data_IF_943101677418
#
_entry.id   IF_943101677418
#
_cell.length_a   1.000
_cell.length_b   1.000
_cell.length_c   1.000
_cell.angle_alpha   90.00
_cell.angle_beta   90.00
_cell.angle_gamma   90.00
#
_symmetry.space_group_name_H-M   'P 1'
#
loop_
_entity.id
_entity.type
_entity.pdbx_description
1 polymer ?
#
# COMPACT_ATOMS: atom_id res chain seq x y z
N UNK A 1 35.07 29.25 -21.18
CA UNK A 1 34.34 30.20 -20.19
C UNK A 1 33.95 29.98 -19.27
N UNK A 2 34.06 30.59 -17.83
CA UNK A 2 33.45 30.11 -16.73
C UNK A 2 32.15 30.95 -16.91
N UNK A 3 31.02 31.04 -16.51
CA UNK A 3 30.25 31.97 -16.36
C UNK A 3 30.35 32.35 -14.68
N UNK A 4 30.62 33.59 -14.35
CA UNK A 4 30.65 34.02 -12.84
C UNK A 4 28.88 34.12 -13.04
N UNK A 5 28.42 33.26 -11.97
CA UNK A 5 26.85 33.50 -11.44
C UNK A 5 26.90 34.84 -10.16
N UNK A 6 26.79 35.72 -10.62
CA UNK A 6 26.66 36.49 -9.47
C UNK A 6 25.08 36.38 -8.66
N UNK A 7 25.26 35.94 -7.67
CA UNK A 7 24.42 35.71 -7.54
C UNK A 7 24.12 37.26 -5.87
N UNK A 8 22.97 37.90 -6.75
CA UNK A 8 22.79 39.05 -6.32
C UNK A 8 21.67 38.71 -4.84
N UNK A 9 22.05 39.18 -3.77
CA UNK A 9 21.66 38.62 -2.18
C UNK A 9 20.51 39.50 -2.26
N UNK A 10 19.52 39.81 -2.89
CA UNK A 10 18.17 40.63 -2.91
C UNK A 10 16.95 40.08 -4.15
N UNK A 11 16.27 39.61 -3.03
CA UNK A 11 14.89 39.49 -3.24
C UNK A 11 14.27 38.73 -4.77
N UNK A 12 14.62 37.40 -4.61
CA UNK A 12 13.99 36.67 -5.61
C UNK A 12 14.26 35.18 -5.07
N UNK A 13 12.80 34.58 -5.13
CA UNK A 13 13.31 32.87 -4.34
C UNK A 13 13.27 32.28 -4.65
N UNK A 14 13.99 32.50 -6.68
CA UNK A 14 14.54 31.33 -7.25
C UNK A 14 15.79 31.83 -8.23
N UNK A 15 17.04 30.81 -8.44
CA UNK A 15 17.59 31.44 -9.47
C UNK A 15 17.14 31.68 -11.00
N UNK A 16 16.50 32.41 -11.27
CA UNK A 16 16.08 33.04 -12.57
C UNK A 16 16.62 33.55 -13.53
N UNK A 17 16.75 33.32 -14.73
CA UNK A 17 17.25 33.74 -16.11
C UNK A 17 16.06 34.46 -16.20
N UNK A 18 16.04 35.70 -16.66
CA UNK A 18 15.02 36.41 -17.67
C UNK A 18 13.54 36.20 -16.65
N UNK A 19 13.34 35.96 -15.64
CA UNK A 19 12.19 35.73 -14.96
C UNK A 19 11.81 34.56 -14.73
N UNK A 20 12.35 33.42 -15.84
CA UNK A 20 11.68 31.87 -15.97
C UNK A 20 13.14 31.18 -14.64
N UNK A 21 12.18 30.37 -14.14
CA UNK A 21 12.40 29.75 -13.26
C UNK A 21 13.25 28.37 -14.08
N UNK A 22 14.76 28.01 -13.77
CA UNK A 22 15.41 27.10 -14.45
C UNK A 22 15.34 25.88 -13.98
N UNK A 23 15.12 25.13 -15.22
CA UNK A 23 14.68 23.52 -14.74
C UNK A 23 15.47 22.65 -14.23
N UNK A 24 15.09 22.02 -13.18
CA UNK A 24 16.07 21.13 -12.27
C UNK A 24 17.28 20.52 -12.60
N UNK A 25 16.84 19.95 -13.87
CA UNK A 25 18.10 19.26 -13.99
C UNK A 25 19.21 19.93 -15.11
N UNK A 26 19.14 21.10 -15.09
CA UNK A 26 20.57 21.94 -15.41
C UNK A 26 20.88 22.21 -14.53
N UNK A 27 20.85 22.68 -13.08
CA UNK A 27 20.78 22.75 -11.65
C UNK A 27 21.79 21.96 -11.48
N UNK A 28 20.96 20.61 -11.56
CA UNK A 28 21.97 19.08 -10.96
C UNK A 28 22.99 18.85 -11.83
N UNK A 29 23.50 19.62 -12.75
CA UNK A 29 24.62 19.57 -13.56
C UNK A 29 26.11 20.12 -13.38
N UNK A 30 25.14 21.98 -12.89
CA UNK A 30 25.86 22.84 -12.59
C UNK A 30 26.67 22.76 -11.30
N UNK A 31 25.86 21.77 -10.06
CA UNK A 31 26.28 22.07 -8.64
C UNK A 31 27.14 20.56 -8.11
N UNK A 32 27.86 21.22 -7.28
CA UNK A 32 28.16 20.35 -6.54
C UNK A 32 27.68 19.40 -5.54
N UNK A 33 28.40 18.16 -4.96
CA UNK A 33 27.47 16.94 -4.49
C UNK A 33 27.34 17.45 -2.87
N UNK A 34 27.70 18.24 -2.61
CA UNK A 34 27.47 18.89 -1.10
C UNK A 34 26.31 19.92 -1.21
N UNK A 35 26.72 21.13 -2.39
CA UNK A 35 25.90 22.41 -2.54
C UNK A 35 23.90 21.49 -2.92
N UNK A 36 24.47 20.40 -3.02
CA UNK A 36 23.24 19.84 -3.80
C UNK A 36 22.35 19.29 -2.45
N UNK A 37 22.91 18.49 -1.55
CA UNK A 37 22.33 18.09 -0.33
C UNK A 37 21.85 19.52 0.56
N UNK A 38 22.59 20.49 0.43
CA UNK A 38 21.85 21.95 0.72
C UNK A 38 20.74 22.07 0.11
N UNK A 39 20.77 22.30 -1.44
CA UNK A 39 19.86 22.61 -1.66
C UNK A 39 18.47 21.84 -1.43
N UNK A 40 18.08 20.53 -1.35
CA UNK A 40 17.24 19.53 -1.19
C UNK A 40 16.77 19.40 0.41
N UNK A 41 17.56 20.15 1.20
CA UNK A 41 17.36 20.15 2.65
C UNK A 41 16.47 21.50 2.58
N UNK A 42 16.69 22.63 2.08
CA UNK A 42 15.98 23.53 1.92
C UNK A 42 15.21 23.21 0.94
N UNK A 43 15.13 22.93 -0.13
CA UNK A 43 13.60 22.39 -0.99
C UNK A 43 12.32 21.96 0.04
N UNK A 44 12.76 20.70 0.97
CA UNK A 44 11.86 19.95 2.23
C UNK A 44 11.19 21.42 2.72
N UNK A 45 12.02 22.36 3.19
CA UNK A 45 11.42 22.97 4.05
C UNK A 45 10.57 24.22 3.44
N UNK A 46 10.33 23.97 2.10
CA UNK A 46 9.30 24.75 1.33
C UNK A 46 8.37 24.10 0.83
N UNK A 47 8.41 23.06 1.02
CA UNK A 47 7.40 22.51 0.84
C UNK A 47 6.26 22.29 1.64
N UNK A 48 6.52 22.61 3.37
CA UNK A 48 5.75 22.97 4.08
C UNK A 48 5.23 24.06 4.06
N UNK A 49 5.92 24.95 3.55
CA UNK A 49 5.17 26.24 3.16
C UNK A 49 4.47 26.90 2.06
N UNK A 50 4.32 26.27 1.13
CA UNK A 50 3.23 26.14 0.17
C UNK A 50 2.23 26.19 0.55
N UNK A 51 2.15 24.74 1.46
CA UNK A 51 0.52 24.38 1.83
C UNK A 51 -0.44 25.37 2.65
N UNK A 52 0.38 26.43 3.33
CA UNK A 52 -0.40 27.45 4.19
C UNK A 52 -0.83 28.50 3.34
N UNK A 53 -0.42 28.87 1.98
CA UNK A 53 -0.80 30.01 1.21
C UNK A 53 -1.79 29.91 0.27
N UNK A 54 -1.91 28.42 0.25
CA UNK A 54 -3.50 28.40 -0.52
C UNK A 54 -4.85 28.61 -0.36
N UNK A 55 -5.04 29.12 0.96
CA UNK A 55 -6.34 29.54 1.07
C UNK A 55 -6.75 30.44 1.31
N UNK A 56 -6.20 31.80 0.52
CA UNK A 56 -6.48 33.30 0.31
C UNK A 56 -6.68 33.58 -1.35
N UNK A 57 -7.80 33.35 -1.73
CA UNK A 57 -7.76 34.12 -2.94
C UNK A 57 -8.31 33.13 -3.96
N UNK A 58 -10.13 33.43 -3.56
CA UNK A 58 -11.08 33.40 -3.89
C UNK A 58 -12.04 34.97 -3.82
N UNK A 59 -12.15 35.04 -5.14
CA UNK A 59 -13.43 36.52 -5.60
C UNK A 59 -12.65 37.07 -6.07
N UNK A 60 -13.25 37.86 -7.61
CA UNK A 60 -13.58 38.70 -8.23
C UNK A 60 -13.13 39.29 -9.58
N UNK A 61 -13.04 39.00 -10.83
CA UNK A 61 -14.02 40.11 -11.22
C UNK A 61 -14.83 39.49 -12.67
N UNK A 62 -15.79 40.00 -12.81
CA UNK A 62 -16.80 39.54 -14.16
C UNK A 62 -16.09 40.53 -15.82
N UNK A 63 -17.51 40.00 -16.32
CA UNK A 63 -17.37 40.57 -18.57
C UNK A 63 -16.84 39.96 -19.08
N UNK A 64 -17.16 40.19 -20.48
CA UNK A 64 -18.34 40.30 -20.76
C UNK A 64 -18.45 39.76 -22.49
N UNK A 65 -19.33 39.73 -22.54
CA UNK A 65 -20.02 39.40 -24.04
C UNK A 65 -19.45 38.48 -25.59
N UNK A 66 -19.94 37.99 -26.28
CA UNK A 66 -20.61 38.74 -26.96
C UNK A 66 -21.31 37.56 -27.93
N UNK A 67 -23.50 37.36 -27.75
CA UNK A 67 -24.19 36.34 -28.34
C UNK A 67 -24.00 36.81 -30.03
N UNK A 68 -24.82 35.72 -30.88
CA UNK A 68 -25.08 36.39 -32.22
C UNK A 68 -25.36 34.72 -32.72
N UNK A 69 -26.31 34.01 -32.94
CA UNK A 69 -27.44 34.25 -33.64
C UNK A 69 -27.15 33.19 -35.18
N UNK A 70 -28.11 32.25 -35.30
CA UNK A 70 -28.36 31.36 -36.43
C UNK A 70 -29.08 32.12 -37.41
N UNK A 71 -28.70 31.86 -38.86
CA UNK A 71 -29.97 31.74 -39.55
C UNK A 71 -30.21 30.34 -39.69
N UNK A 72 -31.97 29.86 -40.27
CA UNK A 72 -32.00 28.65 -40.70
C UNK A 72 -32.33 28.84 -42.57
N UNK A 73 -31.71 28.26 -43.05
CA UNK A 73 -32.38 28.02 -44.68
C UNK A 73 -32.15 26.25 -44.68
N UNK A 74 -33.17 25.74 -45.40
CA UNK A 74 -33.57 24.33 -46.07
C UNK A 74 -32.50 25.26 -47.68
N UNK A 75 -31.83 24.05 -47.87
CA UNK A 75 -31.88 23.98 -49.67
C UNK A 75 -31.39 22.26 -49.53
N UNK A 76 -31.50 21.17 -50.43
CA UNK A 76 -31.32 20.06 -50.41
C UNK A 76 -30.67 20.12 -52.17
N UNK A 77 -29.87 19.95 -52.51
CA UNK A 77 -29.53 19.69 -53.43
C UNK A 77 -28.91 18.04 -53.78
N UNK A 78 -29.12 17.29 -54.96
CA UNK A 78 -28.95 16.01 -55.45
C UNK A 78 -27.97 15.16 -54.82
N UNK A 79 -28.55 13.57 -54.54
CA UNK A 79 -28.32 12.35 -54.83
C UNK A 79 -27.16 12.27 -56.16
N UNK A 80 -26.11 12.50 -55.81
CA UNK A 80 -24.94 11.82 -57.00
C UNK A 80 -24.93 10.27 -56.55
N UNK A 81 -24.96 9.69 -57.50
CA UNK A 81 -24.86 8.03 -57.50
C UNK A 81 -23.77 8.17 -57.41
N UNK A 82 -23.13 7.12 -56.02
CA UNK A 82 -21.86 6.53 -55.91
C UNK A 82 -22.22 5.15 -57.19
N UNK A 83 -21.05 5.54 -58.46
CA UNK A 83 -20.61 4.37 -59.06
C UNK A 83 -20.18 3.29 -57.87
N UNK A 84 -20.83 2.60 -57.72
CA UNK A 84 -20.30 1.19 -57.56
C UNK A 84 -19.53 0.43 -58.13
N UNK A 85 -18.82 0.99 -57.74
CA UNK A 85 -17.50 0.10 -58.97
C UNK A 85 -17.44 -1.34 -58.20
N UNK A 86 -17.26 -2.14 -59.58
CA UNK A 86 -17.60 -4.03 -59.52
C UNK A 86 -16.55 -4.56 -58.27
N UNK A 87 -17.28 -4.49 -56.89
CA UNK A 87 -16.08 -5.44 -56.21
C UNK A 87 -16.09 -6.81 -57.01
N UNK A 88 -14.97 -7.12 -57.77
CA UNK A 88 -14.69 -8.13 -58.12
C UNK A 88 -14.88 -9.37 -57.23
N UNK A 89 -15.95 -10.30 -56.88
CA UNK A 89 -15.55 -11.16 -55.81
C UNK A 89 -14.67 -11.83 -55.40
N UNK A 90 -13.84 -11.81 -53.82
CA UNK A 90 -12.55 -12.67 -54.25
C UNK A 90 -12.51 -14.22 -54.92
N UNK A 91 -13.65 -14.25 -54.88
CA UNK A 91 -13.73 -16.15 -55.33
C UNK A 91 -13.20 -16.35 -56.83
N UNK A 92 -13.91 -15.42 -57.86
CA UNK A 92 -12.87 -15.35 -58.71
C UNK A 92 -11.88 -15.50 -59.55
N UNK A 93 -10.41 -14.55 -58.60
CA UNK A 93 -9.28 -14.56 -58.52
C UNK A 93 -8.53 -15.79 -57.90
N UNK A 94 -9.12 -16.68 -57.27
CA UNK A 94 -8.86 -18.06 -56.23
C UNK A 94 -8.92 -18.91 -57.35
N UNK A 95 -10.11 -18.77 -58.58
CA UNK A 95 -10.22 -19.84 -59.67
C UNK A 95 -9.18 -19.82 -60.86
N UNK A 96 -8.94 -18.30 -60.60
CA UNK A 96 -7.94 -18.67 -61.85
C UNK A 96 -6.31 -18.29 -61.52
N UNK A 97 -6.01 -18.64 -60.22
CA UNK A 97 -4.55 -18.40 -59.81
C UNK A 97 -4.54 -19.79 -58.83
N UNK A 98 -3.51 -20.77 -59.05
CA UNK A 98 -3.83 -21.81 -58.09
C UNK A 98 -3.03 -22.28 -57.06
N UNK A 99 -1.80 -20.77 -57.11
CA UNK A 99 -0.95 -20.62 -56.17
C UNK A 99 -1.46 -19.61 -55.07
N UNK A 100 -2.35 -19.11 -55.22
CA UNK A 100 -3.31 -18.19 -54.50
C UNK A 100 -3.78 -19.21 -53.25
N UNK A 101 -4.18 -20.31 -53.25
CA UNK A 101 -4.55 -21.52 -52.48
C UNK A 101 -3.10 -21.95 -51.86
N UNK A 102 -2.47 -22.38 -52.29
CA UNK A 102 -1.07 -22.86 -51.66
C UNK A 102 -0.61 -21.29 -50.57
N UNK A 103 -0.48 -20.05 -51.07
CA UNK A 103 -0.66 -19.15 -50.28
C UNK A 103 -0.91 -18.72 -49.37
N UNK A 104 -2.32 -19.21 -48.82
CA UNK A 104 -3.85 -19.06 -48.23
C UNK A 104 -3.41 -20.02 -47.37
N UNK A 105 -3.35 -21.27 -47.66
CA UNK A 105 -2.61 -22.29 -46.45
C UNK A 105 -1.65 -21.59 -45.73
N UNK A 106 -0.58 -21.46 -46.68
CA UNK A 106 0.76 -20.60 -45.97
C UNK A 106 0.43 -19.32 -45.00
N UNK A 107 -0.40 -18.90 -45.35
CA UNK A 107 -0.86 -18.11 -44.38
C UNK A 107 -1.69 -18.20 -43.08
N UNK A 108 -2.65 -19.08 -43.63
CA UNK A 108 -3.12 -19.87 -42.44
C UNK A 108 -2.10 -20.78 -41.46
N UNK A 109 -1.30 -21.62 -41.59
CA UNK A 109 -0.27 -21.78 -40.99
C UNK A 109 0.56 -20.91 -40.20
N UNK A 110 0.90 -19.74 -40.89
CA UNK A 110 1.47 -18.72 -40.06
C UNK A 110 0.90 -18.09 -39.30
N UNK A 111 -0.39 -17.63 -39.34
CA UNK A 111 -1.47 -17.21 -38.20
C UNK A 111 -1.84 -18.26 -37.41
N UNK A 112 -1.61 -19.59 -37.40
CA UNK A 112 -1.65 -20.60 -36.11
C UNK A 112 -0.46 -20.19 -35.00
N UNK A 113 0.84 -20.54 -36.24
CA UNK A 113 1.83 -20.22 -35.31
C UNK A 113 2.01 -18.83 -34.35
N UNK A 114 1.43 -17.40 -34.93
CA UNK A 114 1.59 -16.42 -34.39
C UNK A 114 0.41 -16.64 -32.97
N UNK A 115 -0.91 -16.90 -33.51
CA UNK A 115 -1.70 -17.49 -32.20
C UNK A 115 -1.00 -18.41 -30.50
N UNK A 116 -0.59 -19.29 -31.64
CA UNK A 116 0.37 -20.09 -30.08
C UNK A 116 1.38 -19.07 -29.67
N UNK A 117 2.40 -19.00 -30.29
CA UNK A 117 3.28 -17.52 -29.66
C UNK A 117 2.81 -16.43 -28.78
N UNK A 118 1.47 -15.83 -29.45
CA UNK A 118 1.20 -14.87 -28.48
C UNK A 118 0.28 -15.53 -27.09
N UNK A 119 0.15 -16.71 -27.31
CA UNK A 119 -1.04 -17.07 -26.07
C UNK A 119 0.30 -17.91 -25.07
N UNK A 120 1.67 -18.27 -25.83
CA UNK A 120 2.54 -18.73 -25.05
C UNK A 120 3.27 -17.78 -24.06
N UNK A 121 3.11 -16.26 -24.77
CA UNK A 121 4.23 -15.02 -24.32
C UNK A 121 2.92 -14.86 -23.24
N UNK A 122 2.02 -14.89 -23.41
CA UNK A 122 1.18 -14.16 -22.21
C UNK A 122 0.29 -15.03 -21.03
N UNK A 123 0.79 -16.52 -21.25
CA UNK A 123 0.80 -17.28 -20.60
C UNK A 123 2.06 -17.25 -20.03
N UNK A 124 3.34 -16.68 -20.12
CA UNK A 124 4.53 -16.35 -19.63
C UNK A 124 4.61 -15.33 -19.11
N UNK A 125 4.32 -14.38 -19.50
CA UNK A 125 3.68 -12.75 -18.32
C UNK A 125 3.30 -12.84 -17.43
N UNK A 126 1.87 -13.67 -17.64
CA UNK A 126 0.84 -14.04 -16.17
C UNK A 126 1.98 -14.75 -15.45
N UNK A 127 2.32 -16.27 -15.73
CA UNK A 127 3.15 -16.74 -14.65
C UNK A 127 4.25 -16.29 -13.89
N UNK A 128 4.80 -15.22 -14.58
CA UNK A 128 5.86 -14.80 -13.48
C UNK A 128 5.32 -13.52 -13.35
N UNK A 129 4.45 -12.88 -13.24
CA UNK A 129 3.54 -11.74 -12.03
C UNK A 129 3.62 -13.11 -11.28
N UNK A 130 2.54 -14.02 -11.46
CA UNK A 130 1.98 -14.49 -10.40
C UNK A 130 2.94 -15.00 -9.34
N UNK A 131 3.70 -15.37 -10.06
CA UNK A 131 5.52 -16.00 -8.91
C UNK A 131 5.76 -15.01 -8.01
N UNK A 132 5.99 -14.02 -8.66
CA UNK A 132 6.67 -12.57 -8.27
C UNK A 132 5.50 -12.33 -7.41
N UNK A 133 4.50 -11.90 -7.02
CA UNK A 133 3.37 -11.60 -6.48
C UNK A 133 3.09 -13.08 -5.61
N UNK A 134 3.38 -14.10 -5.51
CA UNK A 134 3.49 -14.94 -4.46
C UNK A 134 4.73 -15.44 -3.68
N UNK A 135 5.68 -14.66 -4.67
CA UNK A 135 7.28 -14.46 -3.22
C UNK A 135 7.42 -13.08 -2.81
N UNK A 136 6.59 -12.09 -3.30
CA UNK A 136 6.50 -10.69 -2.67
C UNK A 136 5.57 -11.11 -1.09
N UNK A 137 4.48 -12.02 -1.45
CA UNK A 137 3.36 -11.98 -0.21
C UNK A 137 3.80 -12.78 1.01
N UNK A 138 4.80 -14.01 0.61
CA UNK A 138 5.55 -14.66 1.19
C UNK A 138 6.86 -13.59 1.54
N UNK A 139 7.26 -12.87 1.47
CA UNK A 139 8.54 -12.03 2.02
C UNK A 139 7.81 -11.02 2.88
N UNK A 140 6.60 -10.42 2.84
CA UNK A 140 5.86 -9.96 3.34
C UNK A 140 4.92 -10.03 4.91
N UNK A 141 4.53 -11.66 4.41
CA UNK A 141 4.23 -12.68 5.42
C UNK A 141 5.28 -12.77 6.28
N UNK A 142 6.58 -13.12 6.09
CA UNK A 142 7.91 -13.43 7.09
C UNK A 142 8.07 -11.91 7.30
N UNK A 143 7.77 -10.60 7.01
CA UNK A 143 8.24 -9.97 7.86
C UNK A 143 7.46 -8.99 8.84
N UNK A 144 6.44 -9.50 8.30
CA UNK A 144 5.22 -9.22 9.49
C UNK A 144 5.11 -10.29 10.87
N UNK A 145 5.86 -11.60 10.80
CA UNK A 145 5.31 -12.49 11.52
C UNK A 145 6.63 -11.99 12.50
N UNK A 146 8.10 -11.64 11.63
CA UNK A 146 8.89 -11.41 12.63
C UNK A 146 8.48 -9.99 13.39
N UNK A 147 8.38 -8.90 13.01
CA UNK A 147 7.91 -7.78 13.50
C UNK A 147 7.30 -8.04 14.41
N UNK A 148 6.26 -9.34 14.49
CA UNK A 148 5.09 -9.48 15.88
C UNK A 148 6.49 -10.32 16.85
N UNK A 149 6.89 -10.87 16.42
CA UNK A 149 7.38 -11.39 17.55
C UNK A 149 8.44 -10.92 18.23
N UNK A 150 9.25 -9.92 17.33
CA UNK A 150 9.89 -8.90 18.42
C UNK A 150 9.06 -7.70 19.30
N UNK A 151 8.04 -7.62 18.99
CA UNK A 151 7.11 -7.10 19.66
C UNK A 151 6.56 -7.78 21.20
N UNK A 152 6.28 -9.32 20.81
CA UNK A 152 5.87 -10.18 22.17
C UNK A 152 7.08 -10.51 22.80
N UNK A 153 8.18 -10.74 22.57
CA UNK A 153 9.34 -10.27 23.13
C UNK A 153 9.52 -8.86 24.43
N UNK A 154 9.45 -7.98 23.17
CA UNK A 154 9.72 -6.78 24.29
C UNK A 154 8.55 -6.84 25.40
N UNK A 155 7.56 -7.32 24.84
CA UNK A 155 6.23 -6.84 26.22
C UNK A 155 6.61 -7.90 26.98
N UNK A 156 7.11 -9.54 26.89
CA UNK A 156 7.29 -9.67 28.16
C UNK A 156 8.50 -9.80 28.19
N UNK A 157 9.82 -8.79 27.71
CA UNK A 157 10.73 -8.67 29.36
C UNK A 157 10.24 -7.41 29.65
N UNK A 158 9.30 -6.15 29.71
CA UNK A 158 8.74 -6.06 30.05
C UNK A 158 7.43 -6.13 31.22
N UNK A 159 7.13 -7.18 30.75
CA UNK A 159 6.29 -7.76 32.26
C UNK A 159 7.52 -8.58 33.40
N UNK A 160 8.17 -9.01 32.92
CA UNK A 160 9.32 -9.44 33.95
C UNK A 160 10.09 -8.66 34.70
N UNK A 161 10.40 -7.36 33.98
CA UNK A 161 10.87 -6.56 34.60
C UNK A 161 10.00 -6.11 35.90
N UNK A 162 8.65 -5.70 35.47
CA UNK A 162 7.87 -5.72 36.59
C UNK A 162 7.90 -6.45 37.79
N UNK A 163 7.47 -7.87 37.32
CA UNK A 163 7.04 -8.73 38.44
C UNK A 163 8.65 -8.95 39.29
N UNK A 164 9.96 -8.22 38.61
CA UNK A 164 10.92 -8.43 39.25
C UNK A 164 11.49 -6.92 40.62
N UNK A 165 10.78 -5.69 39.82
CA UNK A 165 10.59 -4.57 40.63
C UNK A 165 9.72 -4.91 41.48
N UNK A 166 8.58 -5.27 41.40
CA UNK A 166 7.32 -5.51 42.45
C UNK A 166 8.07 -6.54 43.46
N UNK A 167 8.37 -7.84 43.01
CA UNK A 167 8.84 -8.75 44.24
C UNK A 167 9.80 -8.02 45.30
N UNK A 168 10.81 -6.99 44.27
CA UNK A 168 11.80 -6.23 45.12
C UNK A 168 11.33 -5.48 46.14
N UNK A 169 10.36 -5.12 45.69
CA UNK A 169 9.82 -4.01 46.69
C UNK A 169 8.67 -4.62 47.84
N UNK A 170 8.42 -5.72 47.49
CA UNK A 170 7.86 -6.36 48.49
C UNK A 170 8.61 -7.23 49.44
N UNK A 171 9.90 -7.59 49.35
CA UNK A 171 11.13 -7.48 50.20
C UNK A 171 11.14 -6.54 51.07
N UNK A 172 11.76 -5.84 50.45
CA UNK A 172 11.63 -3.94 51.14
C UNK A 172 10.62 -4.03 52.08
N UNK A 173 9.42 -4.25 51.53
CA UNK A 173 8.07 -3.53 52.56
C UNK A 173 8.28 -4.70 53.96
N UNK A 174 8.40 -6.51 53.40
CA UNK A 174 8.38 -7.00 54.67
C UNK A 174 9.72 -7.01 55.21
N UNK A 175 10.96 -6.73 55.28
CA UNK A 175 11.82 -6.32 55.92
C UNK A 175 11.90 -5.18 57.03
N UNK A 176 11.41 -3.92 56.38
CA UNK A 176 10.78 -2.62 56.97
C UNK A 176 9.68 -3.18 57.70
N UNK A 177 8.46 -4.01 57.81
CA UNK A 177 7.70 -4.44 58.58
C UNK A 177 8.45 -5.10 59.74
N UNK A 178 9.15 -6.17 59.72
CA UNK A 178 10.15 -6.76 60.61
C UNK A 178 10.68 -6.01 61.24
N UNK A 179 11.26 -4.71 60.99
CA UNK A 179 12.26 -4.00 61.81
C UNK A 179 11.11 -3.07 62.23
N UNK A 180 10.00 -2.72 61.93
CA UNK A 180 8.79 -1.61 62.82
C UNK A 180 8.72 -2.71 63.87
N UNK A 181 8.18 -3.79 63.78
CA UNK A 181 7.42 -4.46 64.61
C UNK A 181 8.43 -4.62 65.83
N UNK A 182 9.91 -5.58 65.71
CA UNK A 182 10.81 -5.56 66.53
C UNK A 182 10.90 -3.64 67.19
N UNK A 183 11.10 -2.67 66.77
CA UNK A 183 11.37 -1.49 67.17
C UNK A 183 9.86 -1.43 67.92
N UNK A 184 9.02 -0.99 67.45
CA UNK A 184 7.72 -1.26 68.62
C UNK A 184 7.80 -1.93 69.78
N UNK A 185 7.91 -3.59 69.86
CA UNK A 185 7.89 -4.20 71.17
C UNK A 185 9.00 -3.92 71.72
N UNK A 186 10.28 -3.51 71.60
CA UNK A 186 11.00 -2.99 72.17
C UNK A 186 10.97 -1.51 73.17
N UNK A 187 10.25 -0.44 72.20
CA UNK A 187 9.59 0.67 72.81
C UNK A 187 8.71 0.38 73.54
N UNK A 188 7.66 -0.51 73.80
CA UNK A 188 6.21 -1.22 74.59
C UNK A 188 6.82 -1.74 75.56
N UNK A 189 8.18 -2.70 75.74
CA UNK A 189 9.00 -3.51 76.49
C UNK A 189 9.66 -1.89 77.34
N UNK A 190 10.66 -1.20 77.04
CA UNK A 190 10.52 0.32 77.94
C UNK A 190 9.77 1.20 78.56
N UNK A 191 8.66 1.75 77.35
CA UNK A 191 7.75 2.11 78.16
C UNK A 191 6.72 1.46 79.31
N UNK A 192 6.93 0.10 79.76
CA UNK A 192 6.22 -0.87 80.38
C UNK A 192 7.56 -1.05 81.74
N UNK A 193 8.54 -0.14 81.24
CA UNK A 193 9.71 0.02 82.79
C UNK A 193 10.30 -1.41 82.47
N UNK A 194 10.30 -2.32 81.81
CA UNK A 194 10.89 -3.55 81.73
C UNK A 194 11.91 -3.88 80.29
N UNK A 195 12.90 -4.41 80.56
CA UNK A 195 13.62 -5.08 79.78
C UNK A 195 13.24 -6.25 78.73
N UNK A 196 13.65 -6.45 77.73
CA UNK A 196 13.08 -7.58 76.42
C UNK A 196 12.94 -8.87 77.05
N UNK A 197 13.96 -9.18 78.40
CA UNK A 197 13.73 -9.96 79.29
C UNK A 197 12.81 -10.29 80.17
N UNK A 198 12.21 -9.37 80.34
CA UNK A 198 11.22 -8.88 81.98
C UNK A 198 11.47 -8.29 82.87
N UNK A 199 12.93 -8.26 82.52
CA UNK A 199 13.68 -7.40 84.07
C UNK A 199 12.76 -5.82 84.24
N UNK A 200 13.09 -5.33 85.50
CA UNK A 200 12.53 -4.22 85.36
C UNK A 200 13.97 -3.27 85.08
N UNK A 201 13.89 -2.11 84.14
CA UNK A 201 14.99 -1.69 83.84
C UNK A 201 14.92 -0.23 84.75
N UNK A 202 14.28 -0.05 85.58
CA UNK A 202 14.71 1.53 86.19
C UNK A 202 14.63 2.33 85.93
N UNK A 203 14.57 2.47 84.74
CA UNK A 203 14.70 4.00 84.00
C UNK A 203 13.69 5.00 84.08
N UNK A 204 13.60 6.06 84.26
CA UNK A 204 12.04 7.16 84.42
C UNK A 204 11.61 7.18 83.00
N UNK A 205 10.65 6.67 82.62
CA UNK A 205 9.84 7.11 81.42
C UNK A 205 9.30 8.48 81.30
N UNK A 206 9.39 9.14 80.31
CA UNK A 206 9.07 10.60 79.74
C UNK A 206 7.74 10.78 79.14
N UNK A 207 7.13 11.74 78.99
CA UNK A 207 6.03 11.98 78.12
C UNK A 207 6.43 11.66 76.27
N UNK A 208 7.66 12.56 76.44
CA UNK A 208 8.37 12.36 75.13
C UNK A 208 8.24 10.78 74.45
N UNK A 209 8.85 9.90 75.38
CA UNK A 209 9.14 8.59 75.40
C UNK A 209 7.65 7.72 74.89
N UNK A 210 6.76 8.26 75.01
CA UNK A 210 5.05 7.91 75.06
C UNK A 210 4.75 8.03 73.84
N UNK A 211 5.05 9.73 73.25
CA UNK A 211 4.55 10.30 72.19
C UNK A 211 5.38 9.35 70.89
N UNK A 212 6.93 9.09 71.24
CA UNK A 212 7.58 8.46 70.35
C UNK A 212 7.23 6.88 69.89
N UNK A 213 6.54 6.54 70.97
CA UNK A 213 5.91 4.97 71.23
C UNK A 213 4.23 4.70 70.32
N UNK A 214 3.44 6.34 70.52
CA UNK A 214 2.49 6.25 69.53
C UNK A 214 2.78 6.62 68.16
N UNK A 215 3.59 7.26 68.07
CA UNK A 215 4.50 7.45 66.44
C UNK A 215 4.30 6.21 66.12
N UNK A 216 5.09 5.16 66.56
CA UNK A 216 5.55 4.16 65.76
C UNK A 216 4.62 2.66 65.77
N UNK A 217 3.45 3.44 66.79
CA UNK A 217 2.15 2.44 66.54
C UNK A 217 1.79 2.86 65.11
N UNK A 218 1.73 4.16 65.00
CA UNK A 218 0.82 4.81 64.21
C UNK A 218 1.57 4.38 62.60
N UNK A 219 2.94 4.33 62.57
CA UNK A 219 3.50 3.62 61.47
C UNK A 219 3.48 2.52 60.95
N UNK A 220 3.31 1.74 62.14
CA UNK A 220 2.77 -0.04 62.14
C UNK A 220 1.20 0.15 61.32
N UNK A 221 0.73 0.65 61.71
CA UNK A 221 -1.12 0.65 61.16
C UNK A 221 -1.05 1.38 59.73
N UNK A 222 -0.20 2.63 59.71
CA UNK A 222 -0.51 2.84 58.35
C UNK A 222 0.67 2.20 57.22
N UNK A 223 1.53 0.95 57.69
CA UNK A 223 2.04 0.55 56.65
C UNK A 223 1.94 -0.46 55.56
N UNK A 224 0.64 -1.00 55.81
CA UNK A 224 0.01 -2.06 55.17
C UNK A 224 -0.60 -0.88 53.75
N UNK A 225 -1.61 0.42 53.96
CA UNK A 225 -2.02 0.73 53.16
C UNK A 225 -0.88 1.79 52.18
N UNK A 226 0.58 1.97 52.68
CA UNK A 226 1.61 3.06 52.18
C UNK A 226 2.08 1.70 51.37
N UNK A 227 2.37 0.65 51.38
CA UNK A 227 3.24 -0.25 50.83
C UNK A 227 2.00 -0.85 49.63
N UNK A 228 0.88 -0.96 49.95
CA UNK A 228 -0.27 -1.23 49.18
C UNK A 228 -0.34 0.28 47.73
N UNK A 229 -0.15 1.62 48.62
CA UNK A 229 -0.21 2.64 47.27
C UNK A 229 1.10 2.65 47.13
N UNK A 230 2.26 2.22 46.86
CA UNK A 230 3.56 2.40 46.49
C UNK A 230 3.31 1.14 45.43
N UNK A 231 2.98 0.09 45.79
CA UNK A 231 2.83 -1.06 44.43
C UNK A 231 1.68 -0.64 43.58
N UNK A 232 0.48 -0.02 43.78
CA UNK A 232 -0.26 0.41 42.87
C UNK A 232 0.01 1.89 41.76
N UNK A 233 1.10 2.73 42.18
CA UNK A 233 1.75 3.53 41.98
C UNK A 233 2.80 2.80 41.13
N UNK A 234 3.68 1.83 41.34
CA UNK A 234 4.28 1.16 40.21
C UNK A 234 3.47 0.42 38.89
N UNK A 235 2.35 0.01 38.99
CA UNK A 235 1.32 -0.76 38.71
C UNK A 235 0.91 0.34 37.46
N UNK A 236 0.80 1.18 37.95
CA UNK A 236 0.00 2.54 36.92
C UNK A 236 1.12 2.74 36.39
N UNK A 237 1.97 3.28 36.83
CA UNK A 237 3.39 3.56 35.72
C UNK A 237 3.77 2.98 34.57
N UNK A 238 3.77 1.41 35.06
CA UNK A 238 4.17 0.16 34.50
C UNK A 238 2.78 0.30 33.11
N UNK A 239 1.18 0.57 33.59
CA UNK A 239 0.66 0.23 32.70
C UNK A 239 0.89 1.24 31.55
N UNK A 240 1.12 2.57 31.64
CA UNK A 240 1.12 3.56 31.13
C UNK A 240 2.47 3.34 30.35
N UNK A 241 3.94 2.89 30.44
CA UNK A 241 4.39 2.47 29.88
C UNK A 241 3.90 1.13 28.32
N UNK A 242 3.60 0.34 29.03
CA UNK A 242 2.93 -0.41 27.94
C UNK A 242 2.19 0.07 27.29
N UNK A 243 1.15 0.87 27.74
CA UNK A 243 0.22 1.30 26.35
C UNK A 243 0.98 2.66 25.53
N UNK A 244 1.41 3.24 25.77
CA UNK A 244 2.71 4.26 25.26
C UNK A 244 3.53 3.03 24.00
N UNK A 245 4.21 1.69 24.51
CA UNK A 245 4.80 0.69 23.83
C UNK A 245 3.85 0.01 22.87
N UNK A 246 2.58 -0.38 23.26
CA UNK A 246 1.40 -1.33 22.33
C UNK A 246 1.21 0.11 21.40
N UNK A 247 0.70 1.52 21.22
CA UNK A 247 0.62 2.02 20.50
C UNK A 247 1.93 2.66 19.27
N UNK A 248 3.14 2.24 19.89
CA UNK A 248 3.81 2.62 18.77
C UNK A 248 4.28 1.27 18.21
N UNK A 249 4.32 0.24 18.64
CA UNK A 249 4.01 -1.37 17.32
C UNK A 249 2.79 -1.08 16.71
N UNK A 250 1.61 -0.85 17.02
CA UNK A 250 0.41 -0.59 15.98
C UNK A 250 0.73 0.25 14.88
N UNK A 251 1.35 1.33 15.34
CA UNK A 251 2.02 2.51 14.33
C UNK A 251 2.84 1.54 13.38
N UNK A 252 4.01 0.64 14.14
CA UNK A 252 4.61 0.02 12.81
C UNK A 252 4.13 -0.70 11.92
N UNK A 253 3.68 -1.93 12.80
CA UNK A 253 2.52 -2.08 11.86
C UNK A 253 1.87 -1.85 10.45
N UNK A 254 1.34 -0.67 11.22
CA UNK A 254 0.31 0.05 9.61
C UNK A 254 1.41 0.99 8.74
N UNK A 255 2.41 0.81 9.42
CA UNK A 255 3.34 1.86 8.71
C UNK A 255 3.73 0.64 7.52
N UNK A 256 4.22 -1.05 8.34
CA UNK A 256 4.53 -1.92 7.27
C UNK A 256 3.50 -2.21 6.53
N UNK A 257 2.14 -2.58 6.92
CA UNK A 257 1.04 -2.48 5.71
C UNK A 257 0.90 -1.95 4.99
N UNK A 258 1.24 -0.02 4.94
CA UNK A 258 1.19 0.70 3.67
C UNK A 258 2.56 0.87 2.87
N UNK A 259 3.86 0.16 3.22
CA UNK A 259 4.81 -0.26 2.54
C UNK A 259 4.43 -1.76 1.40
N UNK A 260 3.79 -2.37 2.28
CA UNK A 260 3.96 -3.42 1.77
C UNK A 260 2.54 -3.37 0.85
N UNK A 261 1.62 -2.65 0.00
CA UNK A 261 0.58 -2.21 -0.57
C UNK A 261 1.22 -1.55 -1.64
N UNK A 262 1.84 -0.50 -1.05
CA UNK A 262 2.61 0.51 -2.24
C UNK A 262 3.52 -0.73 -2.81
N UNK A 263 4.11 -2.06 -2.29
CA UNK A 263 5.16 -2.55 -3.31
C UNK A 263 4.21 -3.42 -4.37
N UNK A 264 3.31 -3.91 -3.64
CA UNK A 264 2.06 -4.86 -4.51
C UNK A 264 1.81 -3.80 -5.64
N UNK A 265 1.36 -2.15 -5.46
CA UNK A 265 0.87 -1.75 -6.49
C UNK A 265 2.22 -1.48 -7.47
N UNK A 266 3.74 -1.04 -7.03
CA UNK A 266 4.91 -1.20 -8.27
C UNK A 266 4.24 -2.41 -8.69
N UNK A 267 3.99 -3.91 -7.97
CA UNK A 267 4.39 -5.04 -9.03
C UNK A 267 3.72 -4.92 -10.10
N UNK A 268 2.46 -4.67 -10.02
CA UNK A 268 0.86 -4.31 -10.57
C UNK A 268 1.18 -3.13 -11.75
N UNK A 269 1.77 -2.29 -11.49
CA UNK A 269 2.48 -1.09 -12.33
C UNK A 269 3.41 -1.80 -13.77
N UNK A 270 4.33 -2.62 -12.81
CA UNK A 270 5.41 -3.14 -13.69
C UNK A 270 4.71 -4.01 -14.69
N UNK A 271 3.83 -4.70 -13.71
CA UNK A 271 3.32 -6.02 -14.85
C UNK A 271 2.24 -5.50 -16.21
N UNK A 272 1.70 -4.35 -15.61
CA UNK A 272 0.84 -3.74 -16.68
C UNK A 272 1.68 -3.09 -18.05
N UNK A 273 2.83 -2.18 -17.58
CA UNK A 273 3.83 -1.80 -18.40
C UNK A 273 3.70 -3.52 -19.49
N UNK A 274 4.76 -3.94 -18.76
CA UNK A 274 5.16 -5.78 -19.77
C UNK A 274 3.85 -6.15 -20.52
N UNK A 275 2.78 -5.94 -20.29
CA UNK A 275 1.64 -6.51 -20.95
C UNK A 275 1.14 -5.54 -22.16
N UNK A 276 1.35 -4.22 -22.16
CA UNK A 276 1.37 -3.21 -23.02
C UNK A 276 2.74 -3.18 -23.71
N UNK A 277 3.86 -3.33 -23.30
CA UNK A 277 4.94 -4.13 -24.31
C UNK A 277 4.53 -5.52 -24.96
N UNK A 278 4.12 -6.30 -24.36
CA UNK A 278 3.76 -7.53 -25.33
C UNK A 278 2.93 -7.21 -26.22
N UNK A 279 1.60 -6.35 -25.73
CA UNK A 279 0.50 -5.83 -27.29
C UNK A 279 1.33 -4.91 -28.20
N UNK A 280 2.29 -4.06 -28.09
CA UNK A 280 2.71 -2.99 -28.93
C UNK A 280 3.63 -4.24 -30.03
N UNK A 281 4.23 -4.80 -29.13
CA UNK A 281 4.90 -5.97 -29.96
C UNK A 281 3.81 -7.12 -30.86
N UNK A 282 2.84 -7.66 -30.45
CA UNK A 282 2.14 -8.26 -31.05
C UNK A 282 1.68 -7.41 -32.33
N UNK A 283 0.91 -6.29 -31.88
CA UNK A 283 0.83 -5.51 -32.76
C UNK A 283 1.49 -5.66 -34.33
N UNK A 284 2.79 -4.47 -34.27
CA UNK A 284 4.07 -4.82 -34.78
C UNK A 284 4.34 -6.16 -35.59
N UNK A 285 4.29 -7.41 -34.66
CA UNK A 285 4.03 -8.50 -35.75
C UNK A 285 3.12 -9.05 -36.47
N UNK A 286 2.31 -8.61 -36.03
CA UNK A 286 0.45 -9.23 -36.72
C UNK A 286 0.95 -7.99 -38.16
N UNK A 287 0.76 -6.63 -37.72
CA UNK A 287 0.87 -5.62 -39.13
C UNK A 287 1.88 -5.90 -40.30
N UNK A 288 3.22 -6.48 -39.53
CA UNK A 288 3.89 -7.10 -40.30
C UNK A 288 3.57 -8.46 -40.98
N UNK A 289 3.36 -9.27 -40.71
CA UNK A 289 2.89 -10.42 -41.12
C UNK A 289 1.59 -10.16 -42.61
N UNK A 290 0.57 -9.16 -42.18
CA UNK A 290 -0.52 -8.97 -42.70
C UNK A 290 0.36 -8.00 -44.40
N UNK A 291 1.11 -7.16 -44.03
CA UNK A 291 1.86 -6.39 -44.84
C UNK A 291 2.38 -7.94 -46.10
N UNK A 292 3.14 -8.66 -45.68
CA UNK A 292 4.09 -9.17 -46.10
C UNK A 292 2.79 -10.07 -47.41
N UNK A 293 1.55 -11.09 -46.27
CA UNK A 293 0.41 -11.35 -47.09
C UNK A 293 0.12 -10.65 -47.99
N UNK A 294 -0.23 -9.30 -47.94
CA UNK A 294 -0.83 -8.43 -48.73
C UNK A 294 0.23 -8.55 -50.51
N UNK A 295 1.28 -8.14 -49.92
CA UNK A 295 2.16 -8.06 -50.73
C UNK A 295 2.52 -8.98 -51.83
N UNK A 296 2.65 -10.62 -50.58
CA UNK A 296 2.79 -11.70 -52.06
C UNK A 296 1.40 -11.90 -52.78
N UNK A 297 0.28 -11.69 -52.19
CA UNK A 297 -1.10 -11.83 -52.96
C UNK A 297 -1.00 -10.62 -54.10
N UNK A 298 -0.52 -9.49 -54.31
CA UNK A 298 -0.11 -8.40 -55.09
C UNK A 298 0.60 -8.74 -56.75
N UNK A 299 1.68 -9.81 -55.79
CA UNK A 299 2.76 -9.92 -56.76
C UNK A 299 2.55 -11.44 -57.67
N UNK A 300 1.33 -11.85 -57.03
CA UNK A 300 1.40 -13.64 -57.51
C UNK A 300 -0.53 -12.83 -58.68
N UNK A 301 -1.06 -12.19 -58.23
CA UNK A 301 -2.22 -11.57 -59.14
C UNK A 301 -1.81 -10.50 -60.53
N UNK A 302 -0.90 -9.54 -59.84
CA UNK A 302 0.06 -9.07 -61.15
C UNK A 302 0.68 -10.25 -62.14
N UNK A 303 1.93 -10.99 -61.50
CA UNK A 303 2.20 -12.19 -62.44
C UNK A 303 0.85 -12.60 -63.82
N UNK A 304 -0.44 -13.16 -62.77
CA UNK A 304 -1.18 -13.40 -63.34
C UNK A 304 -2.09 -12.77 -64.51
N UNK A 305 -1.17 -11.79 -64.82
CA UNK A 305 -1.99 -10.79 -66.17
C UNK A 305 -3.09 -9.96 -65.35
N UNK A 306 -3.35 -10.04 -64.28
CA UNK A 306 -4.68 -9.18 -63.61
C UNK A 306 -4.27 -7.79 -63.96
N UNK A 307 -5.37 -6.89 -64.02
CA UNK A 307 -5.07 -5.79 -64.52
C UNK A 307 -4.65 -4.56 -62.95
N UNK A 308 -4.02 -3.58 -62.82
CA UNK A 308 -3.84 -2.99 -61.96
C UNK A 308 -4.66 -2.39 -61.47
N UNK A 309 -6.15 -1.82 -61.44
CA UNK A 309 -7.14 -1.78 -61.25
C UNK A 309 -7.79 -2.80 -59.61
N UNK A 310 -7.88 -3.86 -60.42
CA UNK A 310 -8.42 -5.21 -59.92
C UNK A 310 -7.26 -5.45 -58.79
N UNK A 311 -5.94 -5.45 -59.03
CA UNK A 311 -4.91 -5.83 -58.01
C UNK A 311 -5.27 -4.93 -56.84
N UNK A 312 -5.46 -3.85 -57.17
CA UNK A 312 -5.08 -2.28 -55.98
C UNK A 312 -6.56 -3.08 -55.58
N UNK A 313 -7.71 -3.02 -55.77
CA UNK A 313 -8.92 -3.40 -55.45
C UNK A 313 -8.83 -4.48 -54.34
N UNK A 314 -8.13 -5.71 -54.74
CA UNK A 314 -7.81 -6.75 -53.80
C UNK A 314 -7.20 -6.02 -52.11
N UNK A 315 -7.65 -6.65 -50.93
CA UNK A 315 -7.62 -6.54 -50.28
C UNK A 315 -6.63 -7.82 -49.68
N UNK A 316 -6.27 -8.16 -50.41
CA UNK A 316 -5.35 -9.45 -50.10
C UNK A 316 -6.10 -11.00 -50.04
N UNK A 317 -5.31 -11.79 -49.08
CA UNK A 317 -5.38 -13.35 -48.79
C UNK A 317 -5.87 -12.68 -47.20
N UNK A 318 -7.47 -12.76 -46.88
CA UNK A 318 -8.01 -12.34 -45.51
C UNK A 318 -7.92 -13.61 -44.61
N UNK A 319 -7.16 -13.42 -43.55
CA UNK A 319 -6.96 -15.03 -42.24
C UNK A 319 -7.51 -14.09 -41.47
N UNK A 320 -8.53 -15.13 -40.94
CA UNK A 320 -9.27 -14.80 -39.51
C UNK A 320 -8.57 -14.84 -38.35
N UNK A 321 -8.00 -13.44 -37.92
CA UNK A 321 -7.17 -13.28 -36.66
C UNK A 321 -7.70 -13.63 -35.31
N UNK A 322 -9.18 -13.17 -35.33
CA UNK A 322 -10.22 -13.24 -34.38
C UNK A 322 -11.24 -14.60 -34.34
N UNK A 323 -10.81 -15.63 -34.40
CA UNK A 323 -11.22 -16.84 -34.29
C UNK A 323 -11.08 -16.70 -32.86
N UNK A 324 -11.85 -15.97 -32.18
CA UNK A 324 -11.70 -15.78 -30.52
C UNK A 324 -12.68 -16.81 -29.80
N UNK A 325 -11.85 -17.27 -29.21
CA UNK A 325 -12.04 -17.85 -27.78
C UNK A 325 -12.14 -16.65 -26.88
N UNK A 326 -13.31 -15.53 -27.15
CA UNK A 326 -13.73 -14.89 -26.41
C UNK A 326 -15.08 -15.41 -26.02
N UNK A 327 -14.83 -15.79 -24.87
CA UNK A 327 -15.96 -16.73 -24.32
C UNK A 327 -16.35 -15.57 -22.95
N UNK A 328 -17.48 -14.13 -23.43
CA UNK A 328 -17.71 -13.31 -22.92
C UNK A 328 -17.86 -14.25 -21.37
N UNK A 329 -17.92 -12.85 -20.55
CA UNK A 329 -18.19 -13.54 -18.80
C UNK A 329 -19.78 -13.53 -18.99
N UNK A 330 -20.41 -15.10 -18.60
CA UNK A 330 -21.23 -15.64 -18.46
C UNK A 330 -22.21 -14.50 -17.34
N UNK A 331 -22.61 -13.38 -17.98
CA UNK A 331 -23.54 -12.70 -17.05
C UNK A 331 -23.82 -13.45 -15.77
N UNK A 332 -23.24 -12.67 -14.73
CA UNK A 332 -23.49 -13.29 -13.01
C UNK A 332 -24.81 -13.10 -12.64
N UNK A 333 -25.91 -13.57 -13.42
CA UNK A 333 -27.11 -13.52 -12.85
C UNK A 333 -28.17 -15.17 -12.20
N UNK A 334 -27.29 -16.18 -12.05
CA UNK A 334 -27.49 -17.61 -11.43
C UNK A 334 -27.04 -18.13 -10.20
N UNK A 335 -25.93 -16.89 -9.93
CA UNK A 335 -25.50 -17.07 -8.22
C UNK A 335 -26.08 -16.81 -7.40
N UNK A 336 -27.48 -16.18 -7.69
CA UNK A 336 -28.44 -15.90 -6.54
C UNK A 336 -29.73 -16.96 -6.41
N UNK A 337 -29.64 -17.94 -6.68
CA UNK A 337 -30.65 -19.14 -6.29
C UNK A 337 -30.04 -20.25 -6.05
N UNK A 338 -30.28 -20.34 -4.53
CA UNK A 338 -29.43 -22.47 -4.02
C UNK A 338 -28.02 -22.36 -3.49
N UNK A 339 -28.51 -21.00 -2.88
CA UNK A 339 -27.53 -21.56 -0.88
C UNK A 339 -28.25 -20.91 0.09
N UNK A 340 -28.99 -22.43 0.32
CA UNK A 340 -29.95 -22.12 1.83
C UNK A 340 -28.85 -21.66 3.12
N UNK A 341 -28.84 -20.58 3.98
CA UNK A 341 -28.32 -20.57 5.17
C UNK A 341 -28.57 -22.20 6.10
N UNK A 342 -28.30 -22.64 6.27
CA UNK A 342 -27.96 -23.72 7.12
C UNK A 342 -28.01 -23.30 8.30
N UNK A 343 -28.74 -22.68 9.22
CA UNK A 343 -28.29 -22.21 10.55
C UNK A 343 -28.43 -23.78 11.18
N UNK A 344 -27.69 -23.72 11.83
CA UNK A 344 -27.51 -24.25 12.93
C UNK A 344 -27.98 -23.73 14.44
N UNK A 345 -29.26 -23.81 14.19
CA UNK A 345 -29.74 -23.23 15.11
C UNK A 345 -30.56 -24.25 16.40
N UNK A 346 -29.99 -25.21 17.13
CA UNK A 346 -30.15 -26.38 18.14
C UNK A 346 -30.70 -25.56 19.44
N UNK A 347 -31.74 -24.57 19.49
CA UNK A 347 -32.69 -24.70 21.04
C UNK A 347 -33.35 -24.84 20.95
N UNK A 348 -33.95 -25.53 21.93
CA UNK A 348 -34.97 -26.04 23.19
C UNK A 348 -36.17 -26.16 22.00
N UNK A 349 -36.32 -27.40 21.97
CA UNK A 349 -38.39 -27.71 22.46
C UNK A 349 -39.13 -28.30 23.61
N UNK A 350 -38.94 -27.84 24.47
CA UNK A 350 -39.81 -28.23 25.79
C UNK A 350 -40.90 -28.98 25.42
N UNK A 351 -40.90 -30.51 26.17
CA UNK A 351 -41.97 -30.88 26.58
C UNK A 351 -43.10 -32.37 25.77
N UNK A 352 -43.39 -33.26 26.17
CA UNK A 352 -44.06 -33.21 27.84
C UNK A 352 -44.26 -34.92 27.45
N UNK A 353 -43.93 -35.44 29.02
CA UNK A 353 -44.85 -36.39 29.59
C UNK A 353 -45.07 -37.93 29.38
N UNK A 354 -44.96 -38.77 29.90
CA UNK A 354 -45.06 -40.18 30.27
C UNK A 354 -43.89 -40.89 29.96
N UNK A 355 -43.62 -42.11 30.95
CA UNK A 355 -44.52 -42.93 32.41
C UNK A 355 -43.10 -42.66 32.60
#
# INVERSE_FOLDING_TARGET
MRMKINVQREKGLYPSCCGVPIPGATIQHAMTRVEREDFLDNFAKWEDGASRNASVATEALDSDSLTSVSPDRNQSPPRETETIAPTVPASTFFDTVPELLALQAACEAQCQRFKLWTSQNRAATEAKHLDAVAALRRSQDTALEALLDTHSLALADAEDKQVAAESSLREVHEQAYRVNVTALKQQEAYCAGTYSDGQPHGRTITDLDRAELDKTRRTRDNMASRQESAINVLRGEQGRRIRARVQRQDKEVTDLEVLQESDIDALERQHAIEVESLGTMEKERRTRLEGRWRLQTMIMLRRAGIEAEDVEACRGIVVDWDGALDRPPVPEKDARRGAARSRYDSMLADGPAHV
#
